data_IF_217485979148
#
_entry.id   IF_217485979148
#
_cell.length_a   1.000
_cell.length_b   1.000
_cell.length_c   1.000
_cell.angle_alpha   90.00
_cell.angle_beta   90.00
_cell.angle_gamma   90.00
#
_symmetry.space_group_name_H-M   'P 1'
#
loop_
_entity.id
_entity.type
_entity.pdbx_description
1 polymer ?
#
# COMPACT_ATOMS: atom_id res chain seq x y z
N UNK A 1 17.43 -3.94 -2.56
CA UNK A 1 17.35 -2.67 -3.46
C UNK A 1 17.62 -2.12 -2.49
N UNK A 2 16.83 -1.87 -1.21
CA UNK A 2 17.28 -0.40 -0.26
C UNK A 2 18.48 -0.35 0.24
N UNK A 3 18.68 -1.41 1.00
CA UNK A 3 20.04 -1.25 1.61
C UNK A 3 21.10 -1.19 0.15
N UNK A 4 21.02 -1.84 -0.94
CA UNK A 4 22.01 -1.99 -2.29
C UNK A 4 22.39 -0.69 -2.39
N UNK A 5 21.42 -0.21 -2.32
CA UNK A 5 21.30 1.56 -3.09
C UNK A 5 21.76 2.60 -1.84
N UNK A 6 21.36 2.25 -0.78
CA UNK A 6 21.83 3.00 0.69
C UNK A 6 23.37 3.60 0.25
N UNK A 7 23.96 2.25 -0.21
CA UNK A 7 25.87 2.53 0.06
C UNK A 7 26.22 3.62 -1.28
N UNK A 8 25.00 4.10 -2.26
CA UNK A 8 25.49 5.21 -3.04
C UNK A 8 25.15 6.37 -3.20
N UNK A 9 24.05 6.31 -1.66
CA UNK A 9 23.67 7.88 -1.10
C UNK A 9 22.19 7.76 -2.27
N UNK A 10 21.22 6.89 -2.74
CA UNK A 10 20.38 7.10 -3.43
C UNK A 10 19.72 6.00 -1.94
N UNK A 11 18.33 7.16 -2.45
CA UNK A 11 17.11 7.11 -1.62
C UNK A 11 15.80 6.09 -2.46
N UNK A 12 15.86 5.10 -1.71
CA UNK A 12 14.42 4.19 -2.23
C UNK A 12 13.52 4.34 -1.49
N UNK A 13 12.20 4.21 -2.03
CA UNK A 13 10.85 4.05 -1.14
C UNK A 13 10.06 3.55 -1.76
N UNK A 14 9.27 2.31 -0.34
CA UNK A 14 8.12 1.75 -1.60
C UNK A 14 6.71 2.55 -0.78
N UNK A 15 6.11 2.65 -1.92
CA UNK A 15 4.54 3.17 -2.31
C UNK A 15 3.76 2.05 -2.11
N UNK A 16 2.73 1.84 -1.56
CA UNK A 16 1.46 1.05 -1.25
C UNK A 16 0.39 1.56 -1.66
N UNK A 17 -0.09 1.97 -2.50
CA UNK A 17 -1.34 2.90 -2.60
C UNK A 17 -2.07 1.98 -2.48
N UNK A 18 -3.73 2.07 -2.21
CA UNK A 18 -4.98 1.66 -2.25
C UNK A 18 -5.87 1.88 -3.38
N UNK A 19 -6.91 1.74 -3.99
CA UNK A 19 -7.63 2.12 -5.57
C UNK A 19 -7.46 3.34 -5.65
N UNK A 20 -6.76 3.89 -6.82
CA UNK A 20 -6.74 5.28 -7.53
C UNK A 20 -7.43 5.44 -8.17
N UNK A 21 -8.56 6.50 -8.60
CA UNK A 21 -9.03 6.63 -9.47
C UNK A 21 -8.43 7.31 -10.57
N UNK A 22 -8.10 6.63 -11.49
CA UNK A 22 -7.34 6.73 -12.87
C UNK A 22 -8.38 6.03 -13.84
N UNK A 23 -7.91 6.37 -15.37
CA UNK A 23 -8.63 6.15 -16.96
C UNK A 23 -8.43 4.66 -16.71
N UNK A 24 -7.49 4.10 -15.98
CA UNK A 24 -7.62 2.88 -16.20
C UNK A 24 -8.27 2.24 -15.34
N UNK A 25 -8.27 2.66 -14.20
CA UNK A 25 -9.52 1.88 -13.41
C UNK A 25 -10.55 2.21 -13.46
N UNK A 26 -11.17 3.11 -13.98
CA UNK A 26 -12.63 3.90 -14.37
C UNK A 26 -12.80 2.79 -15.64
N UNK A 27 -12.50 1.78 -16.01
CA UNK A 27 -12.68 0.77 -16.63
C UNK A 27 -12.75 -0.72 -16.04
N UNK A 28 -12.86 -0.57 -14.70
CA UNK A 28 -12.98 -1.54 -13.93
C UNK A 28 -14.45 -1.88 -13.30
N UNK A 29 -15.06 -3.10 -13.81
CA UNK A 29 -16.22 -3.51 -13.28
C UNK A 29 -16.14 -3.77 -11.78
N UNK A 30 -15.41 -3.99 -10.79
CA UNK A 30 -15.49 -4.19 -10.06
C UNK A 30 -15.97 -3.34 -8.40
N UNK A 31 -15.65 -3.38 -7.73
CA UNK A 31 -16.47 -2.88 -6.01
C UNK A 31 -14.77 -2.26 -5.66
N UNK A 32 -13.77 -0.77 -5.65
CA UNK A 32 -12.97 -0.66 -5.71
C UNK A 32 -13.23 0.39 -4.28
N UNK A 33 -13.17 -0.49 -2.92
CA UNK A 33 -13.07 -0.12 -1.61
C UNK A 33 -12.49 0.95 -1.42
N UNK A 34 -12.68 1.81 -1.08
CA UNK A 34 -11.63 3.20 -0.22
C UNK A 34 -11.16 3.88 -1.63
N UNK A 35 -11.79 4.01 -3.09
CA UNK A 35 -11.16 4.74 -3.50
C UNK A 35 -10.61 6.19 -3.64
N UNK A 36 -9.62 6.32 -3.84
CA UNK A 36 -9.48 7.68 -3.53
C UNK A 36 -9.06 8.72 -4.87
N UNK A 37 -8.78 9.65 -5.02
CA UNK A 37 -8.12 10.86 -6.63
C UNK A 37 -6.93 10.66 -6.28
N UNK A 38 -6.65 10.46 -7.80
CA UNK A 38 -5.06 11.23 -8.33
C UNK A 38 -4.72 12.23 -7.56
N UNK A 39 -5.12 13.68 -7.38
CA UNK A 39 -4.95 14.20 -6.24
C UNK A 39 -3.79 14.14 -5.22
N UNK A 40 -5.59 13.27 -4.06
CA UNK A 40 -4.93 12.64 -2.78
C UNK A 40 -4.02 11.76 -2.78
N UNK A 41 -3.57 10.82 -3.91
CA UNK A 41 -2.60 9.31 -3.97
C UNK A 41 -1.14 10.57 -3.96
N UNK A 42 -1.19 11.78 -4.83
CA UNK A 42 -0.07 12.59 -5.53
C UNK A 42 0.57 13.35 -4.01
N UNK A 43 -0.71 13.90 -3.29
CA UNK A 43 -0.36 14.49 -2.30
C UNK A 43 0.56 13.99 -1.00
N UNK A 44 -0.15 12.32 -0.45
CA UNK A 44 0.57 11.63 0.00
C UNK A 44 1.70 10.90 -0.38
N UNK A 45 2.14 10.97 -1.35
CA UNK A 45 3.43 10.12 -2.46
C UNK A 45 4.31 11.42 -2.17
N UNK A 46 3.94 12.81 -2.07
CA UNK A 46 5.14 14.09 -2.47
C UNK A 46 5.50 14.09 -0.54
N UNK A 47 4.04 14.16 0.37
CA UNK A 47 4.61 14.66 1.56
C UNK A 47 5.39 13.02 2.57
N UNK A 48 5.12 12.03 1.73
CA UNK A 48 5.54 11.15 2.23
C UNK A 48 7.21 10.96 1.88
N UNK A 49 7.62 11.04 0.51
CA UNK A 49 8.93 11.33 -0.26
C UNK A 49 9.60 12.21 0.72
N UNK A 50 8.84 14.07 0.60
CA UNK A 50 9.75 14.77 0.93
C UNK A 50 9.49 15.62 2.45
N UNK A 51 8.55 15.50 2.65
CA UNK A 51 8.69 16.21 4.06
C UNK A 51 8.94 15.11 5.05
N UNK A 52 8.30 14.07 4.92
CA UNK A 52 9.02 12.97 5.58
C UNK A 52 10.23 12.22 5.92
N UNK A 53 10.63 11.85 4.99
CA UNK A 53 11.48 10.97 4.38
C UNK A 53 11.28 9.93 4.34
N UNK A 54 10.21 9.57 4.33
CA UNK A 54 9.70 8.07 4.57
C UNK A 54 10.05 6.54 3.61
N UNK A 55 10.51 5.80 4.21
CA UNK A 55 11.04 4.67 3.48
C UNK A 55 9.62 4.18 3.24
N UNK A 56 8.30 3.44 3.50
CA UNK A 56 7.15 2.97 3.50
C UNK A 56 6.29 4.00 3.77
N UNK A 57 5.26 4.20 2.50
CA UNK A 57 4.39 4.93 2.52
C UNK A 57 3.12 4.38 1.96
N UNK A 58 1.92 4.28 2.23
CA UNK A 58 0.50 3.60 2.42
C UNK A 58 -0.86 4.35 2.53
N UNK A 59 -1.33 4.34 1.87
CA UNK A 59 -2.15 5.38 2.17
C UNK A 59 -3.48 4.24 1.16
N UNK A 60 -5.01 4.45 1.32
CA UNK A 60 -5.58 5.66 2.81
C UNK A 60 -5.28 4.66 3.90
N UNK A 61 -5.52 5.25 5.29
CA UNK A 61 -5.41 4.47 6.23
C UNK A 61 -6.41 3.60 6.70
N UNK A 62 -7.27 3.10 6.03
CA UNK A 62 -8.23 1.95 6.32
C UNK A 62 -7.19 0.65 5.72
N UNK A 63 -6.88 1.01 4.88
CA UNK A 63 -5.58 -0.18 3.55
C UNK A 63 -4.24 -0.18 5.24
N UNK A 64 -3.98 0.70 4.91
CA UNK A 64 -2.66 1.26 5.94
C UNK A 64 -2.87 -0.01 7.20
N UNK A 65 -4.18 0.31 7.95
CA UNK A 65 -4.35 -0.55 9.55
C UNK A 65 -4.34 -2.31 8.71
N UNK A 66 -5.03 -2.46 7.88
CA UNK A 66 -5.66 -3.41 7.70
C UNK A 66 -4.33 -4.29 6.82
N UNK A 67 -3.05 -3.98 6.37
CA UNK A 67 -2.23 -4.36 5.90
C UNK A 67 -1.35 -4.60 6.86
N UNK A 68 -0.86 -3.46 7.73
CA UNK A 68 -0.06 -3.71 9.26
C UNK A 68 -0.77 -4.74 10.32
N UNK A 69 -2.10 -4.76 10.21
CA UNK A 69 -2.39 -5.83 10.88
C UNK A 69 -2.24 -7.29 10.31
N UNK A 70 -2.37 -7.28 9.23
CA UNK A 70 -2.05 -8.93 8.34
C UNK A 70 -0.55 -9.24 8.68
N UNK A 71 0.24 -8.02 8.45
CA UNK A 71 2.17 -8.06 8.60
C UNK A 71 2.39 -8.99 10.17
N UNK A 72 1.44 -8.69 11.24
CA UNK A 72 1.87 -8.88 12.56
C UNK A 72 1.11 -10.00 12.72
N UNK A 73 0.31 -10.44 12.12
CA UNK A 73 -0.14 -11.84 12.12
C UNK A 73 0.25 -12.82 12.37
N UNK A 74 0.41 -13.89 13.36
CA UNK A 74 1.05 -15.10 13.43
C UNK A 74 0.63 -15.93 12.24
N UNK A 75 1.70 -16.79 12.23
CA UNK A 75 1.38 -17.51 10.68
C UNK A 75 0.29 -18.78 10.60
N UNK A 76 -0.31 -19.29 12.08
CA UNK A 76 -1.31 -20.50 12.53
C UNK A 76 -2.42 -19.51 12.11
N UNK A 77 -2.74 -18.16 12.12
CA UNK A 77 -3.91 -17.35 11.93
C UNK A 77 -3.74 -16.88 11.47
N UNK A 78 -3.08 -16.68 9.92
CA UNK A 78 -2.91 -16.29 8.68
C UNK A 78 -2.98 -17.51 7.94
N UNK A 79 -2.64 -18.30 7.91
CA UNK A 79 -2.83 -19.50 7.22
C UNK A 79 -4.85 -20.30 7.02
N UNK A 80 -5.23 -20.30 8.56
CA UNK A 80 -6.37 -20.46 8.44
C UNK A 80 -7.59 -19.64 8.13
N UNK A 81 -7.54 -17.96 8.26
CA UNK A 81 -7.97 -17.40 7.18
C UNK A 81 -7.93 -16.87 5.89
N UNK A 82 -6.49 -17.64 5.13
CA UNK A 82 -6.08 -17.54 3.93
C UNK A 82 -6.85 -18.92 3.37
N UNK A 83 -7.05 -19.78 3.95
CA UNK A 83 -7.66 -21.15 3.70
C UNK A 83 -8.73 -21.39 4.15
N UNK A 84 -9.77 -21.22 4.72
CA UNK A 84 -11.29 -19.88 4.75
C UNK A 84 -11.78 -19.21 3.53
N UNK A 85 -10.86 -18.40 2.80
CA UNK A 85 -10.82 -17.74 1.58
C UNK A 85 -11.07 -17.82 0.62
N UNK A 86 -9.76 -19.26 0.46
CA UNK A 86 -9.45 -19.55 -0.81
C UNK A 86 -10.09 -20.95 -0.97
N UNK A 87 -10.74 -21.69 -0.12
CA UNK A 87 -11.96 -22.79 0.10
C UNK A 87 -13.32 -22.70 -0.34
N UNK A 88 -13.51 -21.25 -0.89
CA UNK A 88 -14.94 -20.45 -0.96
C UNK A 88 -14.86 -20.12 -2.57
#
# INVERSE_FOLDING_TARGET
IYFDFKKFNVKVSLITPGFIKTALTDKNEFKMPFLKSTNYAADQIYNGLIKKNNFEIIFPLPIKIIYKLIQILPNKLYNYLISKSVNR
#
